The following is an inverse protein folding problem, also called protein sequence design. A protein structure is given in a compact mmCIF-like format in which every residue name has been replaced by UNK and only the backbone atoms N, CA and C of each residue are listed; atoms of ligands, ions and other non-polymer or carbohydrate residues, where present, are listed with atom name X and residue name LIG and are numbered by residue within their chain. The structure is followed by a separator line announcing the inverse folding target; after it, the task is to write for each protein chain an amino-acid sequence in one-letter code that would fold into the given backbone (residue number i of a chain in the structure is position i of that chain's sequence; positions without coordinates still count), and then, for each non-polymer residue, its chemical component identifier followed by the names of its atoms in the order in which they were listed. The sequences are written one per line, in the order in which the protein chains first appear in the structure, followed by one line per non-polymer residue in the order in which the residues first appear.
data_IF_148214855719
#
_entry.id   IF_148214855719
#
_cell.length_a   1.000
_cell.length_b   1.000
_cell.length_c   1.000
_cell.angle_alpha   90.00
_cell.angle_beta   90.00
_cell.angle_gamma   90.00
#
_symmetry.space_group_name_H-M   'P 1'
#
loop_
_entity.id
_entity.type
_entity.pdbx_description
1 polymer ?
#
# COMPACT_ATOMS: atom_id res chain seq x y z
N UNK A 1 -6.82 -21.71 17.60
CA UNK A 1 -7.52 -21.06 16.81
C UNK A 1 -7.13 -19.40 16.68
N UNK A 2 -6.29 -19.11 15.47
CA UNK A 2 -6.61 -17.66 15.32
C UNK A 2 -7.32 -16.92 14.15
N UNK A 3 -7.66 -16.17 14.62
CA UNK A 3 -8.40 -15.48 13.74
C UNK A 3 -9.22 -15.94 12.69
N UNK A 4 -10.39 -16.05 13.03
CA UNK A 4 -11.26 -16.35 11.63
C UNK A 4 -11.88 -15.05 11.57
N UNK A 5 -12.30 -14.64 9.90
CA UNK A 5 -13.26 -13.34 10.16
C UNK A 5 -14.53 -13.75 10.55
N UNK A 6 -14.89 -13.53 11.16
CA UNK A 6 -16.24 -13.26 12.23
C UNK A 6 -17.33 -12.21 11.58
N UNK A 7 -17.83 -12.50 9.95
CA UNK A 7 -18.67 -12.16 9.34
C UNK A 7 -19.78 -12.01 9.12
N UNK A 8 -20.99 -12.06 8.64
CA UNK A 8 -22.16 -12.52 7.89
C UNK A 8 -21.84 -12.58 6.78
N UNK A 9 -21.96 -14.02 6.22
CA UNK A 9 -20.96 -14.54 5.17
C UNK A 9 -19.88 -14.73 4.76
N UNK A 10 -18.69 -14.19 5.73
CA UNK A 10 -17.40 -14.44 5.68
C UNK A 10 -16.83 -13.83 4.81
N UNK A 11 -17.67 -12.44 4.80
CA UNK A 11 -16.92 -11.54 3.60
C UNK A 11 -16.91 -10.34 4.91
N UNK A 12 -15.80 -9.32 4.62
CA UNK A 12 -15.56 -7.92 5.38
C UNK A 12 -15.16 -6.46 3.98
N UNK A 13 -15.99 -5.13 4.71
CA UNK A 13 -15.72 -4.42 4.07
C UNK A 13 -15.23 -3.69 5.00
N UNK A 14 -14.13 -2.49 4.76
CA UNK A 14 -13.78 -1.58 5.57
C UNK A 14 -13.43 -0.67 4.78
N UNK A 15 -14.71 0.06 5.29
CA UNK A 15 -14.33 2.02 4.71
C UNK A 15 -12.79 2.78 5.23
N UNK A 16 -12.05 3.07 3.95
CA UNK A 16 -10.98 3.91 4.28
C UNK A 16 -11.26 5.06 3.83
N UNK A 17 -10.60 6.09 4.84
CA UNK A 17 -10.94 7.77 4.32
C UNK A 17 -9.30 8.13 4.41
N UNK A 18 -8.97 9.31 3.87
CA UNK A 18 -8.11 9.99 3.26
C UNK A 18 -7.59 10.93 4.46
N UNK A 19 -6.15 10.67 5.20
CA UNK A 19 -5.33 11.17 5.90
C UNK A 19 -4.80 12.71 5.15
N UNK A 20 -4.19 13.40 5.97
CA UNK A 20 -3.72 14.53 5.01
C UNK A 20 -2.55 13.75 4.11
N UNK A 21 -2.04 13.97 3.34
CA UNK A 21 -1.19 14.00 2.05
C UNK A 21 -1.03 12.55 0.97
N UNK A 22 -2.41 12.71 0.56
CA UNK A 22 -2.80 10.98 -0.13
C UNK A 22 -2.71 10.01 0.53
N UNK A 23 -2.96 9.46 2.12
CA UNK A 23 -2.94 8.47 1.98
C UNK A 23 -4.19 7.57 2.70
N UNK A 24 -4.54 6.53 2.18
CA UNK A 24 -5.43 5.64 2.35
C UNK A 24 -5.30 5.08 4.14
N UNK A 25 -6.27 5.54 5.35
CA UNK A 25 -6.45 5.26 6.43
C UNK A 25 -7.90 4.11 6.78
N UNK A 26 -7.63 3.37 7.95
CA UNK A 26 -8.72 2.54 8.14
C UNK A 26 -8.98 2.52 9.53
N UNK A 27 -10.22 3.00 10.38
CA UNK A 27 -10.18 3.09 11.55
C UNK A 27 -10.59 1.64 12.31
N UNK A 28 -9.54 1.29 13.32
CA UNK A 28 -10.16 0.14 13.77
C UNK A 28 -10.17 -0.21 15.15
N UNK A 29 -9.90 -1.15 15.89
CA UNK A 29 -10.12 -1.47 17.82
C UNK A 29 -8.96 -2.82 17.81
N UNK A 30 -8.40 -2.20 18.71
CA UNK A 30 -7.41 -3.48 19.03
C UNK A 30 -7.98 -3.97 20.79
N UNK A 31 -8.02 -5.02 21.16
CA UNK A 31 -8.43 -5.23 22.44
C UNK A 31 -9.43 -4.97 23.31
N UNK A 32 -9.45 -6.41 24.62
CA UNK A 32 -10.80 -6.05 25.25
C UNK A 32 -10.99 -5.35 27.01
N UNK A 33 -11.29 -4.09 26.81
CA UNK A 33 -12.54 -3.67 26.33
C UNK A 33 -11.51 -2.71 25.01
N UNK A 34 -11.97 -2.95 23.57
CA UNK A 34 -11.75 -2.19 22.78
C UNK A 34 -10.91 -0.39 22.65
N UNK A 35 -9.76 -0.85 22.29
CA UNK A 35 -8.93 0.44 22.12
C UNK A 35 -8.86 1.03 20.63
N UNK A 36 -9.17 2.25 20.55
CA UNK A 36 -9.39 3.10 19.31
C UNK A 36 -7.80 2.93 18.61
N UNK A 37 -7.82 2.66 17.22
CA UNK A 37 -6.48 2.85 16.32
C UNK A 37 -6.80 3.09 15.10
N UNK A 38 -5.64 3.67 14.36
CA UNK A 38 -6.07 3.91 13.20
C UNK A 38 -4.42 3.29 12.24
N UNK A 39 -4.71 3.13 10.70
CA UNK A 39 -3.82 2.74 10.32
C UNK A 39 -3.93 3.11 8.50
N UNK A 40 -2.64 3.24 8.25
CA UNK A 40 -2.41 3.05 6.77
C UNK A 40 -2.57 1.64 6.15
N UNK A 41 -3.87 1.61 5.06
CA UNK A 41 -3.53 0.32 4.46
C UNK A 41 -2.66 0.12 3.42
N UNK A 42 -1.85 -1.01 3.91
CA UNK A 42 -0.39 -0.83 2.99
C UNK A 42 -0.58 -2.58 2.18
N UNK A 43 -0.90 -2.28 0.61
CA UNK A 43 -0.96 -3.66 -0.04
C UNK A 43 0.83 -4.27 -0.26
N UNK A 44 1.94 -3.80 0.14
CA UNK A 44 3.21 -3.67 0.49
C UNK A 44 3.60 -4.52 1.61
N UNK A 45 2.73 -4.11 2.71
CA UNK A 45 3.10 -3.82 4.56
C UNK A 45 3.10 -5.71 4.80
N UNK A 46 4.32 -5.64 5.53
CA UNK A 46 4.14 -7.10 6.21
C UNK A 46 4.07 -7.41 7.01
N UNK A 47 3.26 -6.31 7.96
CA UNK A 47 2.77 -7.06 8.85
C UNK A 47 1.63 -5.96 9.68
N UNK A 48 0.62 -6.23 10.42
CA UNK A 48 -0.53 -5.35 11.11
C UNK A 48 0.74 -4.58 12.46
N UNK A 49 0.77 -3.30 12.71
CA UNK A 49 1.15 -2.14 13.75
C UNK A 49 0.90 -1.48 14.05
N UNK A 50 1.04 -1.10 15.50
CA UNK A 50 0.47 0.09 16.05
C UNK A 50 1.84 0.43 17.30
N UNK A 51 1.49 2.29 17.29
CA UNK A 51 2.44 2.42 18.49
C UNK A 51 1.67 2.21 19.96
N UNK A 52 2.49 1.70 20.62
CA UNK A 52 2.08 1.41 21.96
C UNK A 52 2.45 2.36 23.11
N UNK A 53 1.83 2.15 24.49
CA UNK A 53 1.75 3.37 25.75
C UNK A 53 3.50 3.39 26.21
N UNK A 54 4.10 1.76 25.65
CA UNK A 54 5.40 1.96 26.36
C UNK A 54 6.94 2.47 25.32
N UNK A 55 6.19 3.33 24.35
CA UNK A 55 7.25 4.14 23.73
C UNK A 55 7.39 5.35 24.00
N UNK A 56 8.54 5.57 24.18
CA UNK A 56 8.41 7.53 25.02
C UNK A 56 8.24 7.65 23.57
N UNK A 57 8.35 9.34 23.99
CA UNK A 57 7.87 10.75 23.93
C UNK A 57 8.93 11.27 22.39
N UNK A 58 10.06 10.59 23.26
CA UNK A 58 11.59 10.90 22.42
C UNK A 58 11.90 9.91 21.49
N UNK A 59 11.24 8.91 21.26
CA UNK A 59 11.44 7.95 20.23
C UNK A 59 10.29 7.20 19.67
N UNK A 60 9.52 8.39 19.35
CA UNK A 60 7.87 7.50 18.78
C UNK A 60 7.35 9.33 18.12
N UNK A 61 6.60 8.86 16.74
CA UNK A 61 5.80 10.13 16.40
C UNK A 61 4.54 10.76 17.49
N UNK A 62 3.96 11.49 16.97
CA UNK A 62 3.41 12.13 17.55
C UNK A 62 2.12 11.34 17.24
N UNK A 63 0.59 11.16 17.18
CA UNK A 63 -0.57 10.59 16.87
C UNK A 63 -1.74 11.01 17.03
N UNK A 64 -2.69 11.18 16.39
CA UNK A 64 -4.32 11.33 16.51
C UNK A 64 -4.51 10.77 17.72
N UNK A 65 -4.52 9.75 17.77
CA UNK A 65 -5.33 8.53 18.61
C UNK A 65 -4.00 7.93 19.61
N UNK A 66 -4.67 8.07 21.00
CA UNK A 66 -4.23 7.47 22.04
C UNK A 66 -3.26 6.35 21.69
N UNK A 67 -1.58 5.91 22.32
CA UNK A 67 -0.89 4.60 22.08
C UNK A 67 -1.95 3.46 22.89
N UNK A 68 -2.05 2.05 21.79
CA UNK A 68 -2.28 0.90 22.42
C UNK A 68 -1.95 0.90 23.68
N UNK A 69 -2.43 0.62 24.65
CA UNK A 69 -2.18 0.43 26.18
C UNK A 69 -2.17 -1.22 26.36
N UNK A 70 -1.48 -2.24 26.07
CA UNK A 70 -1.31 -3.49 26.54
C UNK A 70 -2.31 -3.99 27.50
N UNK A 71 -1.69 -2.94 28.57
CA UNK A 71 -1.77 -3.24 30.10
C UNK A 71 -3.52 -3.41 30.48
N UNK A 72 -4.03 -2.59 29.52
CA UNK A 72 -5.74 -2.14 29.56
C UNK A 72 -6.48 -3.10 29.08
N UNK A 73 -5.57 -4.69 28.38
CA UNK A 73 -6.39 -5.46 27.49
C UNK A 73 -6.43 -7.33 28.26
N UNK A 74 -7.86 -6.69 28.51
CA UNK A 74 -7.69 -8.61 28.63
C UNK A 74 -7.47 -9.36 28.12
N UNK A 75 -7.78 -9.78 26.68
CA UNK A 75 -7.03 -10.36 26.17
C UNK A 75 -5.33 -10.14 24.83
N UNK A 76 -5.28 -9.11 25.18
CA UNK A 76 -3.60 -9.01 25.12
C UNK A 76 -2.60 -10.10 25.73
N UNK A 77 -2.10 -10.79 24.83
CA UNK A 77 -0.74 -11.68 24.83
C UNK A 77 0.51 -11.45 24.07
N UNK A 78 1.42 -11.47 24.98
CA UNK A 78 3.13 -11.36 24.42
C UNK A 78 3.15 -12.50 23.41
N UNK A 79 3.51 -12.57 22.38
CA UNK A 79 4.08 -13.82 21.49
C UNK A 79 5.18 -13.92 21.85
N UNK A 80 5.13 -15.47 22.22
CA UNK A 80 6.63 -16.46 22.76
C UNK A 80 7.70 -16.39 21.73
N UNK A 81 8.57 -16.74 22.05
CA UNK A 81 9.67 -17.04 21.34
C UNK A 81 9.74 -18.30 20.70
N UNK A 82 10.42 -18.60 19.45
CA UNK A 82 10.08 -20.14 19.33
C UNK A 82 8.71 -21.06 18.35
N UNK A 83 7.85 -19.18 18.51
CA UNK A 83 6.50 -19.82 17.89
C UNK A 83 6.32 -19.44 16.24
N UNK A 84 5.80 -20.23 15.39
CA UNK A 84 6.11 -20.02 13.82
C UNK A 84 5.90 -18.55 13.61
N UNK A 85 5.21 -17.70 14.23
CA UNK A 85 5.12 -16.46 14.05
C UNK A 85 6.06 -15.41 14.02
N UNK A 86 6.84 -15.87 15.23
CA UNK A 86 8.50 -15.07 15.33
C UNK A 86 9.52 -15.61 15.21
N UNK A 87 9.48 -16.80 14.21
CA UNK A 87 10.47 -17.49 13.53
C UNK A 87 10.64 -16.94 12.08
N UNK A 88 9.22 -16.57 11.81
CA UNK A 88 8.87 -15.94 10.71
C UNK A 88 9.70 -14.63 10.00
N UNK A 89 10.73 -13.75 11.28
CA UNK A 89 11.61 -12.63 11.44
C UNK A 89 12.26 -13.51 10.73
N UNK A 90 13.51 -13.16 10.55
CA UNK A 90 14.89 -13.20 9.78
C UNK A 90 15.95 -13.13 11.17
N UNK A 91 16.55 -13.70 12.11
CA UNK A 91 17.62 -13.92 12.77
C UNK A 91 18.45 -12.51 12.89
N UNK A 92 18.49 -12.05 11.73
CA UNK A 92 19.09 -10.25 12.11
C UNK A 92 18.41 -9.24 12.40
N UNK A 93 17.04 -9.27 12.62
CA UNK A 93 15.92 -8.94 12.91
C UNK A 93 15.15 -8.99 14.03
N UNK A 94 15.35 -9.76 14.69
CA UNK A 94 14.49 -10.55 15.21
C UNK A 94 15.34 -10.31 16.90
N UNK A 95 14.64 -10.58 18.05
CA UNK A 95 15.15 -10.46 19.02
C UNK A 95 14.15 -10.55 20.46
N UNK A 96 14.73 -11.91 20.83
CA UNK A 96 14.15 -12.54 21.98
C UNK A 96 14.99 -12.58 23.65
N UNK A 97 14.22 -11.83 24.08
CA UNK A 97 14.22 -11.08 25.04
C UNK A 97 13.56 -11.38 26.13
N UNK A 98 13.35 -12.39 27.35
CA UNK A 98 12.78 -12.53 28.54
C UNK A 98 11.26 -13.48 27.91
N UNK A 99 11.61 -14.56 26.72
CA UNK A 99 10.79 -15.13 26.31
C UNK A 99 9.49 -14.20 25.21
N UNK A 100 9.61 -12.98 25.18
CA UNK A 100 8.77 -12.50 24.22
C UNK A 100 9.85 -12.11 22.40
N UNK A 101 9.16 -11.97 21.76
CA UNK A 101 9.13 -11.84 20.31
C UNK A 101 9.54 -10.24 20.50
N UNK A 102 10.76 -10.05 19.60
CA UNK A 102 10.31 -8.65 19.28
C UNK A 102 11.26 -8.64 17.85
N UNK A 103 11.15 -7.14 17.52
CA UNK A 103 11.59 -7.18 16.06
C UNK A 103 12.10 -5.85 16.49
N UNK A 104 13.02 -5.38 15.21
CA UNK A 104 13.69 -4.45 14.51
C UNK A 104 14.36 -3.99 13.36
N UNK A 105 13.52 -3.58 13.11
CA UNK A 105 13.71 -3.69 11.08
C UNK A 105 13.19 -2.35 10.68
N UNK A 106 13.54 -1.79 9.67
CA UNK A 106 13.78 -0.43 8.52
C UNK A 106 12.51 -1.03 7.75
N UNK A 107 11.56 0.03 8.01
CA UNK A 107 10.74 -0.03 6.40
C UNK A 107 11.36 0.42 5.17
N UNK A 108 10.51 0.14 4.00
CA UNK A 108 10.99 -0.03 2.82
C UNK A 108 11.15 1.50 2.35
N UNK A 109 10.73 2.55 3.36
CA UNK A 109 10.82 4.01 2.84
C UNK A 109 12.36 4.18 3.54
N UNK A 110 12.98 3.41 4.45
CA UNK A 110 14.25 4.04 5.11
C UNK A 110 14.29 4.35 6.77
N UNK A 111 13.31 4.32 7.37
CA UNK A 111 12.55 4.66 8.40
C UNK A 111 12.42 3.10 9.34
N UNK A 112 12.85 3.67 10.47
CA UNK A 112 13.22 2.47 11.68
C UNK A 112 12.21 2.26 12.60
N UNK A 113 11.78 0.90 13.34
CA UNK A 113 10.69 1.00 13.76
C UNK A 113 11.03 -0.61 14.76
N UNK A 114 10.72 -0.64 15.99
CA UNK A 114 11.08 -1.22 16.97
C UNK A 114 10.23 -1.73 17.53
N UNK A 115 9.72 -2.94 18.04
CA UNK A 115 8.28 -2.75 18.61
C UNK A 115 8.41 -4.86 19.39
N UNK A 116 7.49 -5.14 20.10
CA UNK A 116 6.83 -5.95 20.35
C UNK A 116 5.93 -7.06 19.68
N UNK A 117 6.02 -8.14 19.60
CA UNK A 117 4.80 -9.15 18.87
C UNK A 117 3.88 -9.29 19.81
N UNK A 118 3.14 -9.01 19.85
CA UNK A 118 1.67 -9.33 20.44
C UNK A 118 0.24 -9.69 19.93
N UNK A 119 -0.43 -10.89 20.34
CA UNK A 119 -2.00 -11.21 20.03
C UNK A 119 -2.84 -10.17 20.82
N UNK A 120 -4.24 -9.54 20.22
CA UNK A 120 -5.20 -9.56 20.58
C UNK A 120 -6.16 -9.81 20.17
N UNK A 121 -7.69 -9.32 20.50
CA UNK A 121 -8.82 -8.95 19.52
C UNK A 121 -8.71 -7.68 18.43
N UNK A 122 -8.75 -7.96 17.20
CA UNK A 122 -8.77 -6.90 16.43
C UNK A 122 -10.11 -6.93 15.53
N UNK A 123 -10.83 -5.93 15.60
CA UNK A 123 -12.26 -5.22 14.75
C UNK A 123 -12.08 -3.97 13.90
N UNK A 124 -11.92 -4.09 12.71
CA UNK A 124 -11.56 -3.42 11.33
C UNK A 124 -13.01 -3.80 10.28
N UNK A 125 -13.47 -2.36 10.22
CA UNK A 125 -14.99 -2.26 9.41
C UNK A 125 -15.78 -3.39 9.60
N UNK A 126 -16.19 -4.22 9.08
CA UNK A 126 -17.17 -5.36 9.87
C UNK A 126 -16.43 -6.63 10.10
N UNK A 127 -15.31 -6.80 9.68
CA UNK A 127 -14.39 -7.66 10.23
C UNK A 127 -13.77 -7.60 11.56
N UNK A 128 -14.32 -8.89 12.26
CA UNK A 128 -13.60 -9.35 13.42
C UNK A 128 -12.81 -10.41 13.50
N UNK A 129 -11.91 -10.32 14.63
CA UNK A 129 -11.06 -11.84 14.70
C UNK A 129 -10.55 -11.55 16.34
N UNK A 130 -10.70 -12.76 17.12
CA UNK A 130 -10.63 -12.69 18.40
C UNK A 130 -9.10 -12.72 18.76
N UNK A 131 -7.91 -12.89 17.50
CA UNK A 131 -6.77 -13.15 17.88
C UNK A 131 -6.05 -12.97 16.62
N UNK A 132 -5.40 -11.61 16.27
CA UNK A 132 -4.69 -11.20 15.69
C UNK A 132 -3.34 -10.78 15.72
N UNK A 133 -1.97 -10.89 15.47
CA UNK A 133 -0.98 -10.72 15.46
C UNK A 133 -0.48 -9.28 15.58
N UNK A 134 0.17 -8.36 16.15
CA UNK A 134 0.22 -7.17 15.26
C UNK A 134 2.08 -6.51 16.20
N UNK A 135 2.47 -5.95 15.31
CA UNK A 135 4.05 -5.25 15.89
C UNK A 135 3.10 -4.28 16.94
N UNK A 136 3.58 -4.13 18.40
CA UNK A 136 3.43 -2.87 19.42
C UNK A 136 4.34 -2.71 19.71
N UNK A 137 4.84 -1.22 18.54
CA UNK A 137 6.15 0.12 18.77
C UNK A 137 6.12 0.28 19.73
N UNK A 138 7.42 0.40 20.09
CA UNK A 138 8.22 0.80 21.34
C UNK A 138 9.40 2.17 20.65
N UNK A 139 9.94 2.21 19.67
CA UNK A 139 10.18 3.32 18.99
C UNK A 139 10.37 2.96 17.78
N UNK A 140 9.99 4.22 17.03
CA UNK A 140 10.24 4.67 15.65
C UNK A 140 10.53 6.24 15.28
N UNK A 141 11.27 5.95 14.19
CA UNK A 141 11.90 7.81 13.30
C UNK A 141 11.18 7.57 12.29
N UNK A 142 10.36 6.85 12.11
CA UNK A 142 8.98 7.20 10.59
C UNK A 142 8.30 8.50 10.98
N UNK A 143 8.87 9.89 10.50
CA UNK A 143 8.53 10.98 10.23
C UNK A 143 7.21 11.31 9.53
N UNK A 144 6.43 10.49 8.72
CA UNK A 144 5.42 10.39 8.05
C UNK A 144 3.96 9.63 9.02
N UNK A 145 4.41 10.07 9.78
CA UNK A 145 3.42 9.46 10.82
C UNK A 145 3.05 10.41 11.46
N UNK A 146 3.56 11.47 11.70
CA UNK A 146 3.76 12.62 12.85
C UNK A 146 2.69 13.46 12.60
N UNK A 147 1.46 13.28 14.03
CA UNK A 147 0.61 13.81 13.62
C UNK A 147 -0.82 13.18 13.09
N UNK A 148 -0.66 11.89 12.73
CA UNK A 148 -1.32 11.11 11.68
C UNK A 148 -2.14 9.64 12.49
N UNK A 149 -1.98 8.52 11.81
CA UNK A 149 -2.59 7.65 12.45
C UNK A 149 -1.56 6.90 13.04
N UNK A 150 -1.85 5.78 13.89
CA UNK A 150 -0.96 5.01 14.96
C UNK A 150 -0.44 3.73 14.27
N UNK A 151 -0.64 3.45 13.38
CA UNK A 151 0.40 2.15 12.69
C UNK A 151 0.11 1.68 11.03
N UNK A 152 0.22 0.56 10.66
CA UNK A 152 -0.12 0.22 9.39
C UNK A 152 -1.01 -1.57 9.57
N UNK A 153 -1.75 -1.49 8.26
CA UNK A 153 -2.22 -2.57 7.88
C UNK A 153 -1.66 -2.97 6.77
N UNK A 154 -0.78 -4.03 6.89
CA UNK A 154 0.00 -4.69 5.88
C UNK A 154 -0.91 -6.09 5.14
N UNK A 155 -0.95 -5.63 4.22
CA UNK A 155 -1.96 -6.95 3.38
C UNK A 155 -0.89 -8.10 2.70
N UNK A 156 0.47 -7.64 2.79
CA UNK A 156 1.54 -8.47 1.88
C UNK A 156 0.99 -10.20 2.67
N UNK A 157 2.33 -11.11 1.60
CA UNK A 157 2.11 -12.66 1.53
C UNK A 157 2.97 -13.07 2.65
N UNK A 158 2.89 -12.26 3.19
CA UNK A 158 3.62 -12.76 5.01
C UNK A 158 2.15 -13.38 5.89
N UNK A 159 2.78 -14.59 6.97
CA UNK A 159 1.88 -14.88 7.75
C UNK A 159 1.65 -13.95 8.99
N UNK A 160 1.94 -12.53 9.03
CA UNK A 160 1.79 -11.16 10.00
C UNK A 160 0.90 -10.79 9.20
N UNK A 161 0.22 -10.70 7.53
CA UNK A 161 -0.58 -9.72 7.14
C UNK A 161 -1.56 -9.74 7.80
N UNK A 162 -2.90 -8.89 7.70
CA UNK A 162 -4.28 -8.88 7.83
C UNK A 162 -5.15 -10.09 7.12
N UNK A 163 -4.69 -9.83 5.68
CA UNK A 163 -5.20 -10.90 5.15
C UNK A 163 -5.06 -12.71 5.61
N UNK A 164 -3.74 -13.28 5.75
CA UNK A 164 -3.58 -14.15 6.32
C UNK A 164 -3.70 -14.13 7.46
N UNK A 165 -3.78 -13.67 8.16
CA UNK A 165 -4.17 -13.84 10.04
C UNK A 165 -5.87 -14.24 10.07
N UNK A 166 -6.60 -13.46 9.25
CA UNK A 166 -8.18 -13.74 8.94
C UNK A 166 -8.57 -14.47 8.08
N UNK A 167 -7.31 -15.36 7.77
CA UNK A 167 -7.91 -16.64 6.30
C UNK A 167 -8.82 -16.15 5.58
N UNK A 168 -8.40 -15.14 4.70
CA UNK A 168 -9.04 -14.61 3.57
C UNK A 168 -8.72 -15.24 2.48
N UNK A 169 -8.96 -15.75 1.60
CA UNK A 169 -8.67 -16.21 -0.02
C UNK A 169 -8.49 -15.34 -1.22
N UNK A 170 -9.20 -14.14 -0.75
CA UNK A 170 -9.29 -13.01 -1.68
C UNK A 170 -9.58 -11.50 -0.89
N UNK A 171 -8.86 -10.64 -1.13
CA UNK A 171 -8.91 -9.23 -0.70
C UNK A 171 -9.07 -8.29 -1.86
N UNK A 172 -9.90 -7.00 -1.92
CA UNK A 172 -10.23 -5.93 -3.15
C UNK A 172 -9.98 -4.45 -2.22
N UNK A 173 -9.45 -3.46 -3.47
CA UNK A 173 -9.48 -2.29 -2.99
C UNK A 173 -9.80 -1.25 -3.98
N UNK A 174 -10.51 -0.48 -3.68
CA UNK A 174 -11.23 0.57 -4.73
C UNK A 174 -10.75 2.15 -3.74
N UNK A 175 -9.77 2.82 -4.89
CA UNK A 175 -9.40 3.85 -4.11
C UNK A 175 -10.17 4.46 -4.43
N UNK A 176 -10.89 5.74 -3.80
CA UNK A 176 -11.34 7.44 -4.78
C UNK A 176 -10.29 8.44 -4.46
N UNK A 177 -10.35 9.46 -5.01
CA UNK A 177 -9.55 10.50 -5.57
C UNK A 177 -9.62 11.35 -4.19
N UNK A 178 -8.35 11.81 -4.16
CA UNK A 178 -8.39 12.89 -3.09
C UNK A 178 -9.48 14.24 -3.30
N UNK A 179 -9.16 14.69 -3.98
CA UNK A 179 -10.22 15.84 -4.42
C UNK A 179 -11.66 16.31 -4.96
N UNK A 180 -12.04 14.93 -4.56
CA UNK A 180 -13.23 14.48 -4.75
C UNK A 180 -14.28 15.33 -3.33
N UNK A 181 -13.82 16.41 -3.04
CA UNK A 181 -14.42 17.17 -2.11
C UNK A 181 -15.90 17.04 -0.77
N UNK A 182 -15.40 15.43 -0.44
CA UNK A 182 -16.67 15.19 0.60
C UNK A 182 -16.43 13.98 1.59
N UNK A 183 -15.04 13.43 1.61
CA UNK A 183 -15.45 12.12 2.51
C UNK A 183 -15.83 10.83 1.61
N UNK A 184 -15.96 10.88 0.39
CA UNK A 184 -16.18 9.72 -0.52
C UNK A 184 -15.03 8.72 -0.48
N UNK A 185 -15.68 7.56 0.07
CA UNK A 185 -14.95 6.32 0.91
C UNK A 185 -13.90 5.29 -0.37
N UNK A 186 -13.33 5.48 -0.24
CA UNK A 186 -11.62 4.49 -0.25
C UNK A 186 -12.61 3.43 0.50
N UNK A 187 -12.01 2.00 -0.03
CA UNK A 187 -12.50 0.68 0.24
C UNK A 187 -11.54 -0.36 0.51
N UNK A 188 -11.28 -1.44 1.39
CA UNK A 188 -10.87 -2.43 1.16
C UNK A 188 -12.43 -3.69 1.61
N UNK A 189 -12.22 -4.62 0.61
CA UNK A 189 -12.68 -5.59 1.11
C UNK A 189 -12.30 -7.02 1.03
N UNK A 190 -12.75 -7.75 1.88
CA UNK A 190 -11.82 -8.86 2.47
C UNK A 190 -13.07 -10.15 2.08
N UNK A 191 -12.17 -11.12 1.88
CA UNK A 191 -13.13 -12.57 1.67
C UNK A 191 -14.24 -12.49 0.69
N UNK A 192 -15.05 -13.15 1.16
CA UNK A 192 -16.49 -13.41 0.03
C UNK A 192 -16.96 -11.79 -0.32
N UNK A 193 -16.80 -10.31 0.35
CA UNK A 193 -17.37 -9.39 0.00
C UNK A 193 -15.69 -8.77 -1.49
N UNK A 194 -14.86 -9.71 -1.79
CA UNK A 194 -13.67 -8.90 -2.43
C UNK A 194 -14.23 -9.37 -3.64
N UNK A 195 -14.83 -9.15 -4.80
CA UNK A 195 -15.59 -9.17 -6.35
C UNK A 195 -15.73 -8.20 -6.96
N UNK A 196 -15.07 -7.92 -8.21
CA UNK A 196 -15.13 -6.98 -9.10
C UNK A 196 -16.99 -6.84 -9.27
N UNK A 197 -16.98 -5.57 -9.30
CA UNK A 197 -18.63 -5.31 -9.09
C UNK A 197 -19.34 -5.78 -10.46
N UNK A 198 -18.42 -5.90 -11.54
CA UNK A 198 -18.94 -6.36 -12.65
C UNK A 198 -19.91 -5.41 -13.12
N UNK A 199 -20.07 -4.46 -14.67
CA UNK A 199 -20.70 -3.87 -15.31
C UNK A 199 -19.98 -2.40 -15.63
N UNK A 200 -18.53 -2.22 -15.46
CA UNK A 200 -17.90 -0.90 -16.05
C UNK A 200 -17.84 -1.03 -17.30
N UNK A 201 -17.63 -0.16 -18.14
CA UNK A 201 -17.55 0.21 -19.50
C UNK A 201 -16.68 -0.36 -20.00
N UNK A 202 -15.65 -1.68 -19.23
CA UNK A 202 -14.63 -2.64 -19.90
C UNK A 202 -14.73 -3.82 -19.21
N UNK A 203 -14.31 -4.68 -20.06
CA UNK A 203 -14.22 -6.15 -18.87
C UNK A 203 -13.28 -6.04 -18.32
N UNK A 204 -12.90 -6.76 -16.67
CA UNK A 204 -11.83 -7.01 -15.86
C UNK A 204 -10.80 -7.02 -17.00
N UNK A 205 -9.85 -6.90 -16.30
CA UNK A 205 -8.36 -7.68 -17.04
C UNK A 205 -7.74 -8.14 -15.82
N UNK A 206 -6.75 -9.33 -16.46
CA UNK A 206 -6.36 -9.99 -15.36
C UNK A 206 -4.71 -10.43 -15.64
N UNK A 207 -3.95 -10.84 -15.04
CA UNK A 207 -2.16 -11.01 -14.74
C UNK A 207 -2.20 -12.15 -13.57
N UNK A 208 -1.17 -12.21 -14.10
CA UNK A 208 -0.30 -13.70 -13.14
C UNK A 208 0.47 -12.77 -12.07
N UNK A 209 0.08 -13.33 -11.10
CA UNK A 209 1.39 -12.86 -10.01
C UNK A 209 2.47 -13.72 -10.40
N UNK A 210 4.13 -12.59 -9.95
CA UNK A 210 5.26 -13.69 -10.56
C UNK A 210 5.72 -13.87 -9.26
N UNK A 211 5.80 -15.46 -9.88
CA UNK A 211 6.44 -16.63 -8.93
C UNK A 211 7.84 -16.35 -8.35
N UNK A 212 7.61 -16.43 -7.37
CA UNK A 212 9.49 -16.44 -6.93
C UNK A 212 9.60 -17.47 -5.64
N UNK A 213 10.80 -17.43 -5.82
CA UNK A 213 11.19 -18.80 -4.15
C UNK A 213 10.42 -18.36 -3.53
N UNK A 214 10.52 -19.23 -2.09
CA UNK A 214 10.01 -18.94 -1.30
C UNK A 214 11.06 -18.74 0.11
N UNK A 215 12.30 -18.91 -0.39
CA UNK A 215 13.07 -18.24 0.37
C UNK A 215 13.93 -16.95 -0.37
N UNK A 216 13.25 -16.58 -1.68
CA UNK A 216 13.32 -15.29 -2.34
C UNK A 216 12.56 -13.75 -1.18
N UNK A 217 12.99 -12.97 -1.05
CA UNK A 217 11.93 -12.29 -0.37
C UNK A 217 11.05 -11.26 -1.17
N UNK A 218 11.23 -11.65 -2.30
CA UNK A 218 9.79 -10.74 -3.94
C UNK A 218 8.50 -12.04 -3.40
N UNK A 219 9.20 -13.18 -2.67
CA UNK A 219 7.65 -14.06 -2.01
C UNK A 219 7.16 -13.28 -0.98
N UNK A 220 7.10 -12.24 -0.69
CA UNK A 220 6.63 -11.95 0.40
C UNK A 220 5.60 -10.82 -0.10
N UNK A 221 5.60 -10.48 -1.41
CA UNK A 221 4.97 -9.50 -2.02
C UNK A 221 4.15 -9.95 -2.96
N UNK A 222 3.04 -8.94 -3.49
CA UNK A 222 2.06 -8.84 -4.80
C UNK A 222 2.95 -8.45 -5.89
N UNK A 223 3.39 -9.34 -6.59
CA UNK A 223 4.35 -8.96 -7.59
C UNK A 223 3.81 -9.00 -8.63
N UNK A 224 4.18 -8.41 -10.17
CA UNK A 224 3.35 -8.99 -11.49
C UNK A 224 4.63 -8.19 -12.56
N UNK A 225 4.47 -8.21 -13.82
CA UNK A 225 5.21 -8.24 -14.83
C UNK A 225 4.62 -7.08 -15.89
N UNK A 226 5.07 -5.98 -15.64
CA UNK A 226 4.83 -4.60 -17.17
C UNK A 226 5.66 -5.18 -17.40
N UNK A 227 5.30 -5.33 -19.10
CA UNK A 227 5.51 -5.60 -20.18
C UNK A 227 5.84 -4.15 -21.39
N UNK A 228 4.89 -3.47 -21.46
CA UNK A 228 5.09 -1.98 -21.80
C UNK A 228 4.51 -0.62 -21.40
N UNK A 229 4.89 0.59 -21.68
CA UNK A 229 4.62 1.25 -21.37
C UNK A 229 3.78 2.24 -22.31
N UNK A 230 2.77 3.24 -22.89
CA UNK A 230 2.71 3.91 -24.09
C UNK A 230 1.68 5.51 -23.08
N UNK A 231 2.49 6.41 -23.46
CA UNK A 231 1.73 8.00 -23.00
C UNK A 231 1.17 8.40 -24.43
N UNK A 232 -0.24 8.60 -24.56
CA UNK A 232 -1.10 9.17 -26.08
C UNK A 232 -0.84 8.47 -27.24
N UNK A 233 -0.17 8.96 -28.13
CA UNK A 233 0.09 8.10 -29.47
C UNK A 233 1.96 7.98 -29.66
N UNK A 234 2.55 8.24 -28.26
CA UNK A 234 4.35 7.86 -29.02
C UNK A 234 4.35 6.37 -28.84
N UNK A 235 5.20 6.29 -29.19
CA UNK A 235 5.80 4.72 -29.27
C UNK A 235 5.53 4.47 -28.21
N UNK A 236 5.41 2.59 -28.25
CA UNK A 236 5.07 1.63 -26.63
C UNK A 236 6.61 1.68 -26.10
N UNK A 237 7.05 1.85 -25.51
CA UNK A 237 8.26 2.07 -24.47
C UNK A 237 7.74 0.04 -23.92
N UNK A 238 9.19 -0.36 -24.44
CA UNK A 238 9.04 -2.04 -23.99
C UNK A 238 10.26 -2.05 -23.04
N UNK A 239 9.13 -2.79 -21.44
CA UNK A 239 9.99 -3.00 -20.68
C UNK A 239 11.12 -4.25 -20.59
N UNK A 240 12.35 -4.26 -20.59
CA UNK A 240 13.27 -5.08 -20.77
C UNK A 240 12.93 -6.18 -19.45
N UNK A 241 13.32 -7.64 -19.64
CA UNK A 241 12.91 -8.83 -18.89
C UNK A 241 13.41 -8.48 -17.03
N UNK A 242 14.77 -7.65 -17.49
CA UNK A 242 15.24 -7.40 -16.34
C UNK A 242 14.54 -6.42 -15.08
N UNK A 243 13.51 -5.77 -15.70
CA UNK A 243 12.89 -4.22 -15.09
C UNK A 243 11.49 -4.63 -15.29
N UNK A 244 11.01 -5.65 -15.38
CA UNK A 244 9.18 -5.95 -15.55
C UNK A 244 8.59 -6.13 -14.07
N UNK A 245 9.87 -6.43 -13.06
CA UNK A 245 8.93 -7.33 -11.74
C UNK A 245 8.46 -5.57 -11.47
N UNK A 246 7.44 -5.65 -10.90
CA UNK A 246 6.45 -4.78 -10.68
C UNK A 246 5.64 -4.65 -8.95
N UNK A 247 6.08 -4.10 -7.86
CA UNK A 247 5.75 -4.35 -6.40
C UNK A 247 4.27 -3.74 -6.55
N UNK A 248 3.09 -3.74 -5.60
CA UNK A 248 1.38 -3.38 -5.78
C UNK A 248 1.86 -2.76 -4.36
N UNK A 249 1.92 -1.75 -4.53
CA UNK A 249 2.11 -0.58 -3.37
C UNK A 249 0.87 0.43 -2.93
N UNK A 250 0.17 0.65 -2.05
CA UNK A 250 -1.21 1.69 -1.56
C UNK A 250 -0.32 2.66 -0.43
N UNK A 251 0.53 2.39 0.06
CA UNK A 251 1.25 3.20 0.81
C UNK A 251 1.83 4.41 0.33
N UNK A 252 2.96 4.22 -0.72
CA UNK A 252 3.08 5.76 -1.17
C UNK A 252 2.46 6.02 -2.40
N UNK A 253 2.15 7.25 -2.29
CA UNK A 253 0.97 7.87 -3.58
C UNK A 253 2.15 7.88 -4.99
N UNK A 254 2.77 7.98 -5.05
CA UNK A 254 3.78 7.95 -6.30
C UNK A 254 4.18 6.38 -6.72
N UNK A 255 4.15 6.33 -8.08
CA UNK A 255 5.05 4.99 -8.10
C UNK A 255 6.41 5.29 -8.88
N UNK A 256 7.32 4.09 -8.63
CA UNK A 256 8.78 4.34 -9.34
C UNK A 256 9.02 2.99 -10.07
N UNK A 257 9.42 3.53 -11.09
CA UNK A 257 9.99 2.66 -12.47
C UNK A 257 11.48 2.49 -12.37
N UNK A 258 12.14 1.24 -12.60
CA UNK A 258 13.47 1.26 -13.00
C UNK A 258 13.80 2.31 -14.16
N UNK A 259 15.36 2.94 -13.37
CA UNK A 259 15.62 4.05 -13.94
C UNK A 259 15.64 4.31 -15.54
N UNK A 260 15.98 2.99 -16.78
CA UNK A 260 15.81 3.15 -18.25
C UNK A 260 14.33 3.11 -18.60
N UNK A 261 13.66 2.77 -17.58
CA UNK A 261 12.33 3.00 -17.95
C UNK A 261 10.90 4.29 -17.49
N UNK A 262 11.64 4.30 -16.69
CA UNK A 262 11.47 6.13 -16.12
C UNK A 262 12.07 6.92 -17.02
N UNK A 263 13.21 7.09 -17.42
CA UNK A 263 13.77 8.55 -18.42
C UNK A 263 13.00 8.03 -19.86
N UNK A 264 12.71 7.26 -20.29
CA UNK A 264 11.87 6.81 -21.50
C UNK A 264 10.62 7.38 -21.42
N UNK A 265 9.62 7.07 -20.18
CA UNK A 265 8.27 7.57 -19.71
C UNK A 265 8.70 8.87 -19.49
N UNK A 266 9.52 9.74 -19.03
CA UNK A 266 9.87 11.00 -19.29
C UNK A 266 9.92 11.54 -20.36
N UNK A 267 10.67 11.17 -21.14
CA UNK A 267 10.82 11.59 -22.50
C UNK A 267 9.70 11.70 -23.58
N UNK A 268 8.43 10.38 -23.18
CA UNK A 268 7.31 10.48 -23.65
C UNK A 268 6.08 11.32 -22.90
N UNK A 269 6.49 11.28 -22.16
CA UNK A 269 5.21 12.11 -21.54
C UNK A 269 5.38 13.81 -21.81
N UNK A 270 7.00 14.29 -21.70
CA UNK A 270 7.37 15.18 -22.12
C UNK A 270 6.96 15.97 -23.35
N UNK A 271 7.36 15.02 -24.76
CA UNK A 271 6.78 15.22 -25.49
C UNK A 271 5.32 15.52 -26.03
N UNK A 272 4.58 14.69 -25.56
CA UNK A 272 3.14 14.56 -25.59
C UNK A 272 2.46 15.56 -24.61
N UNK A 273 2.86 16.08 -23.51
CA UNK A 273 2.90 17.30 -22.72
C UNK A 273 2.85 18.45 -23.54
N UNK A 274 3.85 18.59 -24.17
CA UNK A 274 4.18 19.98 -24.91
C UNK A 274 4.53 21.17 -24.20
N UNK A 275 4.29 21.04 -23.06
CA UNK A 275 4.31 22.10 -21.95
C UNK A 275 5.47 23.13 -21.58
N UNK A 276 5.44 24.04 -21.06
CA UNK A 276 6.63 24.66 -20.64
C UNK A 276 6.79 23.73 -18.79
N UNK A 277 8.16 23.03 -19.30
CA UNK A 277 8.58 22.42 -17.75
C UNK A 277 8.93 23.46 -16.68
N UNK A 278 9.02 23.13 -15.32
CA UNK A 278 9.16 23.74 -14.45
C UNK A 278 10.03 23.15 -13.55
N UNK A 279 10.59 23.44 -12.87
CA UNK A 279 10.74 23.61 -10.96
C UNK A 279 9.93 23.07 -9.87
N UNK A 280 9.77 22.36 -9.05
CA UNK A 280 9.01 21.75 -8.40
C UNK A 280 9.40 22.77 -6.67
N UNK A 281 8.53 23.03 -5.88
CA UNK A 281 9.18 23.56 -4.92
C UNK A 281 10.17 22.34 -3.88
N UNK A 282 10.77 23.23 -3.01
CA UNK A 282 11.95 22.45 -2.58
C UNK A 282 11.41 21.33 -1.97
N UNK A 283 10.79 21.21 -1.01
CA UNK A 283 9.87 19.88 -0.27
C UNK A 283 9.42 19.01 -1.26
N UNK A 284 9.65 19.09 -2.55
CA UNK A 284 9.19 18.08 -3.54
C UNK A 284 10.10 18.10 -4.91
N UNK A 285 11.88 18.68 -4.34
CA UNK A 285 12.87 18.16 -5.67
C UNK A 285 13.65 16.93 -5.27
N UNK A 286 13.34 16.16 -3.56
CA UNK A 286 13.72 14.77 -3.80
C UNK A 286 12.73 13.81 -4.49
N UNK A 287 11.90 13.75 -4.99
CA UNK A 287 11.03 13.06 -5.40
C UNK A 287 11.04 13.20 -6.88
N UNK A 288 10.07 14.23 -6.98
CA UNK A 288 9.82 14.61 -8.23
C UNK A 288 10.93 15.32 -9.16
N UNK A 289 11.09 14.92 -10.63
CA UNK A 289 11.95 15.57 -11.46
C UNK A 289 11.38 15.94 -12.70
N UNK A 290 9.96 15.65 -13.24
CA UNK A 290 9.57 15.91 -14.41
C UNK A 290 8.41 16.80 -13.91
N UNK A 291 8.17 18.51 -14.15
CA UNK A 291 6.83 18.85 -14.35
C UNK A 291 6.76 20.22 -14.72
N UNK A 292 5.99 20.40 -14.64
CA UNK A 292 5.36 21.56 -15.77
C UNK A 292 4.23 22.50 -15.25
N UNK A 293 4.51 23.63 -15.80
CA UNK A 293 3.60 24.93 -15.59
C UNK A 293 2.09 24.13 -15.66
N UNK A 294 1.32 24.31 -14.43
CA UNK A 294 -0.26 24.34 -14.61
C UNK A 294 -0.98 24.83 -15.68
N UNK A 295 -0.76 25.56 -16.58
CA UNK A 295 -1.30 26.00 -17.76
C UNK A 295 -1.40 25.59 -18.59
N UNK A 296 0.00 24.64 -19.06
CA UNK A 296 0.93 23.86 -19.85
C UNK A 296 0.07 22.37 -20.00
N UNK A 297 -0.50 21.89 -18.63
CA UNK A 297 -0.74 20.12 -19.03
C UNK A 297 -1.72 20.22 -19.53
N UNK A 298 -3.01 20.80 -20.17
CA UNK A 298 -4.53 20.41 -20.72
C UNK A 298 -4.11 19.34 -21.64
N UNK A 299 -3.66 19.10 -22.75
CA UNK A 299 -3.09 18.40 -23.31
C UNK A 299 -2.62 17.28 -22.94
N UNK A 300 -2.16 16.61 -21.82
CA UNK A 300 -1.92 15.66 -20.88
C UNK A 300 -2.72 14.45 -21.66
N UNK A 301 -1.92 13.29 -22.57
CA UNK A 301 -2.49 12.31 -22.46
C UNK A 301 -2.47 11.05 -21.65
N UNK A 302 -3.33 9.81 -21.74
CA UNK A 302 -3.42 8.90 -21.12
C UNK A 302 -1.94 8.35 -20.80
N UNK A 303 -1.86 7.95 -19.45
CA UNK A 303 -0.68 6.83 -19.86
C UNK A 303 -1.29 5.26 -19.81
N UNK A 304 -0.71 4.26 -20.39
CA UNK A 304 -1.30 2.45 -20.47
C UNK A 304 -0.17 2.02 -20.33
N UNK A 305 -0.41 1.55 -18.99
CA UNK A 305 0.48 -0.03 -18.39
C UNK A 305 -0.15 -0.97 -19.11
N UNK A 306 1.13 -1.76 -19.51
CA UNK A 306 0.56 -3.52 -20.72
C UNK A 306 1.17 -4.68 -19.16
N UNK A 307 0.58 -4.98 -18.61
CA UNK A 307 0.87 -6.25 -18.09
C UNK A 307 0.39 -7.93 -18.41
N UNK A 308 1.67 -8.83 -18.09
CA UNK A 308 1.83 -9.29 -18.61
C UNK A 308 0.37 -10.09 -19.00
N UNK A 309 -0.11 -10.78 -20.07
CA UNK A 309 -1.42 -11.37 -20.53
C UNK A 309 -2.11 -10.08 -21.25
N UNK A 310 -1.66 -9.25 -21.50
CA UNK A 310 -2.19 -7.45 -22.26
C UNK A 310 -3.34 -7.07 -21.43
N UNK A 311 -2.90 -7.66 -20.02
CA UNK A 311 -3.74 -6.48 -19.13
C UNK A 311 -3.33 -5.07 -18.60
N UNK A 312 -4.49 -4.31 -19.61
CA UNK A 312 -3.87 -2.63 -19.71
C UNK A 312 -5.05 -2.35 -18.73
N UNK A 313 -3.78 -1.37 -17.96
CA UNK A 313 -4.11 -0.36 -17.15
C UNK A 313 -4.10 1.12 -17.60
N UNK A 314 -5.33 1.90 -17.87
CA UNK A 314 -5.42 3.01 -18.21
C UNK A 314 -5.54 4.22 -17.15
N UNK A 315 -3.89 4.98 -17.11
CA UNK A 315 -3.89 5.97 -16.24
C UNK A 315 -4.22 7.55 -16.38
N UNK A 316 -5.20 8.12 -16.18
CA UNK A 316 -5.44 9.39 -16.53
C UNK A 316 -4.29 10.82 -16.25
N UNK A 317 -4.31 11.72 -16.70
CA UNK A 317 -3.74 12.65 -16.33
C UNK A 317 -4.18 13.17 -14.90
N UNK A 318 -5.34 13.35 -14.49
CA UNK A 318 -5.57 13.25 -12.79
C UNK A 318 -5.01 12.03 -11.78
N UNK A 319 -4.31 11.05 -12.52
CA UNK A 319 -4.11 9.98 -11.26
C UNK A 319 -2.08 10.12 -11.75
N UNK A 320 -1.53 10.66 -12.68
CA UNK A 320 0.25 10.86 -12.38
C UNK A 320 0.37 12.74 -12.68
N UNK A 321 -0.48 13.07 -12.89
CA UNK A 321 0.09 14.74 -12.75
C UNK A 321 -0.45 15.61 -11.27
N UNK A 322 0.19 15.54 -10.24
CA UNK A 322 -0.07 15.83 -9.13
C UNK A 322 -0.17 17.53 -9.15
N UNK A 323 -0.68 18.23 -8.77
CA UNK A 323 -0.53 19.45 -8.24
C UNK A 323 -0.16 19.88 -6.96
N UNK A 324 1.48 20.43 -7.11
CA UNK A 324 2.10 20.40 -5.99
C UNK A 324 2.40 21.96 -5.51
N UNK A 325 1.45 22.87 -6.10
CA UNK A 325 1.47 24.25 -5.46
C UNK A 325 2.06 25.29 -6.75
N UNK A 326 2.83 26.54 -5.98
CA UNK A 326 3.24 27.60 -7.28
C UNK A 326 3.35 27.20 -8.83
N UNK A 327 2.46 27.09 -9.13
CA UNK A 327 1.70 27.02 -10.68
C UNK A 327 2.31 25.78 -10.90
N UNK A 328 2.69 24.66 -10.51
CA UNK A 328 3.63 23.72 -11.01
C UNK A 328 2.51 22.16 -10.83
N UNK A 329 2.94 21.47 -11.51
CA UNK A 329 1.93 20.48 -11.58
C UNK A 329 3.34 18.97 -12.29
N UNK A 330 3.62 18.24 -11.01
CA UNK A 330 4.67 17.07 -11.38
C UNK A 330 3.98 16.14 -11.88
N UNK A 331 5.05 14.93 -12.57
CA UNK A 331 4.78 13.44 -12.51
C UNK A 331 4.82 12.84 -11.30
N UNK A 332 3.89 12.13 -11.01
CA UNK A 332 4.05 11.53 -9.56
C UNK A 332 4.26 10.35 -10.04
N UNK A 333 4.99 9.89 -11.20
CA UNK A 333 5.79 8.13 -11.14
C UNK A 333 7.83 9.21 -11.24
N UNK A 334 8.35 8.18 -10.54
CA UNK A 334 9.72 8.73 -10.54
C UNK A 334 10.65 7.44 -10.54
N UNK A 335 11.27 7.66 -10.78
CA UNK A 335 12.90 6.78 -10.80
C UNK A 335 13.22 5.76 -9.32
N UNK A 336 12.78 4.27 -9.50
CA UNK A 336 12.89 3.63 -8.33
C UNK A 336 14.84 3.71 -7.62
N UNK A 337 15.45 4.47 -8.66
CA UNK A 337 17.09 4.81 -8.19
C UNK A 337 17.30 5.90 -6.93
N UNK A 338 16.19 6.38 -7.21
CA UNK A 338 15.68 8.15 -5.52
C UNK A 338 15.09 7.23 -4.61
N UNK A 339 15.08 5.81 -4.43
CA UNK A 339 14.84 5.54 -3.20
C UNK A 339 16.24 4.89 -2.03
N UNK A 340 16.93 4.72 -3.18
CA UNK A 340 18.04 3.78 -2.22
C UNK A 340 17.61 2.50 -1.58
N UNK A 341 17.22 1.76 -1.76
CA UNK A 341 16.55 0.53 -1.99
C UNK A 341 17.17 -0.68 -1.93
N UNK A 342 17.78 -1.75 -0.95
CA UNK A 342 18.51 -2.59 -2.05
C UNK A 342 17.26 -3.92 -1.78
N UNK A 343 16.25 -3.79 -1.12
CA UNK A 343 14.69 -4.82 -1.08
C UNK A 343 13.95 -4.47 -2.11
N UNK A 344 13.88 -3.43 -2.64
CA UNK A 344 13.36 -3.04 -3.97
C UNK A 344 14.16 -3.21 -5.33
N UNK A 345 15.42 -3.29 -5.16
CA UNK A 345 16.38 -2.77 -5.87
C UNK A 345 16.27 -3.93 -7.53
N UNK A 346 16.09 -3.05 -8.84
CA UNK A 346 15.77 -3.69 -9.98
C UNK A 346 14.09 -4.02 -9.67
N UNK A 347 13.37 -3.35 -8.79
CA UNK A 347 11.87 -3.31 -9.24
C UNK A 347 11.56 -2.53 -9.15
N UNK A 348 10.05 -1.98 -9.72
CA UNK A 348 9.24 -0.69 -10.16
C UNK A 348 8.63 -1.14 -9.19
N UNK A 349 7.62 0.06 -8.65
CA UNK A 349 6.26 0.07 -7.64
C UNK A 349 5.37 0.78 -8.39
N UNK A 350 4.39 0.08 -8.37
CA UNK A 350 2.65 0.69 -8.67
C UNK A 350 2.28 1.11 -7.46
N UNK A 351 2.33 2.48 -6.97
CA UNK A 351 1.93 3.24 -5.94
C UNK A 351 0.13 3.59 -6.01
N UNK A 352 -0.36 3.94 -5.36
CA UNK A 352 -1.89 4.58 -4.54
C UNK A 352 -1.95 5.64 -5.78
N UNK A 353 -1.46 6.69 -6.34
CA UNK A 353 -2.20 7.65 -7.13
C UNK A 353 -2.67 6.51 -8.21
N UNK A 354 -1.76 6.27 -9.06
CA UNK A 354 -1.85 5.39 -10.40
C UNK A 354 -3.33 4.31 -9.93
N UNK A 355 -3.58 4.19 -8.75
CA UNK A 355 -4.59 2.88 -8.78
C UNK A 355 -6.24 3.29 -7.96
N UNK A 356 -5.95 4.79 -8.33
CA UNK A 356 -7.65 5.34 -7.94
C UNK A 356 -8.29 5.33 -9.47
N UNK A 357 -9.91 5.07 -8.68
CA UNK A 357 -10.89 4.89 -9.86
C UNK A 357 -10.51 3.58 -10.67
N UNK A 358 -9.65 2.59 -9.72
CA UNK A 358 -9.79 0.90 -10.34
C UNK A 358 -10.08 -0.21 -8.80
N UNK A 359 -10.85 -0.99 -9.58
CA UNK A 359 -11.07 -1.51 -8.18
C UNK A 359 -10.08 -3.00 -8.65
N UNK A 360 -8.85 -3.18 -7.88
CA UNK A 360 -7.96 -4.29 -7.68
C UNK A 360 -8.76 -5.46 -7.18
N UNK A 361 -8.71 -6.25 -7.27
CA UNK A 361 -9.31 -7.79 -6.38
C UNK A 361 -7.68 -8.66 -7.10
N UNK A 362 -6.78 -9.08 -5.93
CA UNK A 362 -5.84 -10.08 -5.21
C UNK A 362 -6.64 -11.67 -5.06
N UNK A 363 -6.86 -12.44 -6.35
CA UNK A 363 -7.25 -13.81 -6.20
C UNK A 363 -5.83 -14.26 -5.51
N UNK A 364 -6.24 -14.83 -3.87
CA UNK A 364 -4.99 -15.43 -3.46
C UNK A 364 -4.63 -17.03 -3.75
N UNK A 365 -5.70 -17.61 -4.35
CA UNK A 365 -5.84 -18.64 -4.43
C UNK A 365 -5.36 -19.12 -5.73
N UNK A 366 -5.79 -18.15 -6.90
CA UNK A 366 -5.58 -18.27 -8.03
C UNK A 366 -4.06 -17.74 -8.68
N UNK A 367 -3.74 -17.11 -7.80
CA UNK A 367 -2.32 -16.20 -8.03
C UNK A 367 -2.38 -14.96 -8.46
N UNK A 368 -3.62 -14.44 -8.77
CA UNK A 368 -4.02 -13.34 -9.96
C UNK A 368 -4.30 -11.86 -9.52
N UNK A 369 -3.87 -11.04 -10.34
CA UNK A 369 -4.50 -9.69 -9.90
C UNK A 369 -5.70 -9.39 -10.70
N UNK A 370 -6.98 -9.18 -10.52
CA UNK A 370 -7.61 -8.37 -11.88
C UNK A 370 -8.36 -7.11 -11.13
N UNK A 371 -7.88 -6.67 -12.06
CA UNK A 371 -8.77 -4.66 -12.75
C UNK A 371 -9.55 -4.68 -12.91
N UNK A 372 -10.79 -3.57 -12.96
CA UNK A 372 -11.55 -2.96 -13.83
C UNK A 372 -11.51 -1.53 -13.24
N UNK A 373 -12.00 -1.02 -14.32
CA UNK A 373 -12.20 0.95 -13.91
C UNK A 373 -13.35 0.93 -13.16
N UNK A 374 -13.63 1.81 -12.49
CA UNK A 374 -14.76 1.54 -11.42
C UNK A 374 -15.11 2.90 -10.70
N UNK A 375 -15.74 3.78 -10.33
CA UNK A 375 -16.18 4.71 -9.48
C UNK A 375 -16.14 4.24 -8.23
N UNK A 376 -14.60 4.65 -8.06
CA UNK A 376 -14.35 3.57 -6.20
C UNK A 376 -15.18 4.55 -5.15
N UNK A 377 -16.06 6.35 -5.58
CA UNK A 377 -16.32 7.03 -4.47
C UNK A 377 -17.70 6.42 -4.21
N UNK A 378 -18.61 5.76 -5.57
CA UNK A 378 -19.78 5.18 -5.02
C UNK A 378 -20.34 3.50 -4.62
N UNK A 379 -19.00 3.02 -5.04
CA UNK A 379 -19.21 1.77 -4.13
C UNK A 379 -19.18 0.96 -3.43
N UNK A 380 -20.86 0.71 -3.10
CA UNK A 380 -21.26 0.05 -2.89
C UNK A 380 -20.70 -1.57 -1.85
N UNK A 381 -21.02 -2.05 -0.87
CA UNK A 381 -21.18 -3.61 -1.00
C UNK A 381 -22.13 -4.05 -1.76
N UNK A 382 -21.86 -5.27 -2.65
CA UNK A 382 -22.93 -6.17 -3.57
C UNK A 382 -23.46 -6.93 -2.22
#
# INVERSE_FOLDING_TARGET
MRGRLLADGGGAVVPLHWSRELYNVASFTIGTPPQPASAFIDVGGLLVWTQCSQCSSSSCFNQELPPFDPTKSSTYRPEPCGTALCEFFPASIRNCSGDVCAYEASTQLFEHTSGKIGTDAVAIGTATAASVAFGCVMASDIKLMDGGPSGFVGLARTPLSLVAQMNVTAFSHCLAPHDGGGGKNSRLFLGAAAKLAGGGKSAAMTTPFVKSSPDDIKSLYYLINLEGIKAGDEAIITVPQSGRTVLLQTFSPVSFLVDGVYQDLKKAVTAAVGGPTATPPEQFQSIFDLCFKRGGVSGAPDVVLTFQGAAALTVPPTNYLLDVGDDTVCVAIASSARLNSTEVAGMSILGGLQQQNVHFLYDLEKETLSFEAADCSSLSPN
#
